data_IF_675912021631
#
_entry.id   IF_675912021631
#
_cell.length_a   1.000
_cell.length_b   1.000
_cell.length_c   1.000
_cell.angle_alpha   90.00
_cell.angle_beta   90.00
_cell.angle_gamma   90.00
#
_symmetry.space_group_name_H-M   'P 1'
#
loop_
_entity.id
_entity.type
_entity.pdbx_description
1 polymer ?
#
# COMPACT_ATOMS: atom_id res chain seq x y z
N UNK A 1 15.88 -21.43 23.19
CA UNK A 1 15.62 -20.13 24.13
C UNK A 1 16.97 -19.29 24.14
N UNK A 2 18.24 -19.88 24.27
CA UNK A 2 19.68 -18.95 24.85
C UNK A 2 19.70 -18.13 23.77
N UNK A 3 19.40 -17.74 22.50
CA UNK A 3 19.54 -17.18 21.40
C UNK A 3 18.46 -15.59 21.89
N UNK A 4 17.09 -16.07 22.07
CA UNK A 4 16.43 -14.92 23.10
C UNK A 4 17.08 -14.30 24.15
N UNK A 5 17.23 -15.18 25.16
CA UNK A 5 17.46 -14.75 26.14
C UNK A 5 19.44 -13.84 25.79
N UNK A 6 19.84 -14.48 25.34
CA UNK A 6 21.22 -13.51 24.88
C UNK A 6 20.62 -12.33 24.02
N UNK A 7 19.85 -12.00 23.38
CA UNK A 7 19.25 -10.85 22.99
C UNK A 7 18.23 -9.75 23.94
N UNK A 8 18.31 -10.10 25.17
CA UNK A 8 16.69 -9.93 26.10
C UNK A 8 15.40 -9.59 25.45
N UNK A 9 15.18 -10.56 25.00
CA UNK A 9 14.08 -10.98 23.94
C UNK A 9 13.45 -12.11 24.96
N UNK A 10 12.16 -11.89 24.81
CA UNK A 10 10.82 -13.12 25.30
C UNK A 10 10.00 -13.60 24.09
N UNK A 11 10.09 -14.95 24.02
CA UNK A 11 8.97 -15.36 22.74
C UNK A 11 7.54 -14.88 22.72
N UNK A 12 7.40 -13.70 23.27
CA UNK A 12 6.18 -12.79 23.40
C UNK A 12 6.39 -11.45 22.68
N UNK A 13 7.88 -11.24 22.54
CA UNK A 13 8.53 -9.99 21.75
C UNK A 13 8.82 -10.42 20.49
N UNK A 14 8.59 -11.57 19.92
CA UNK A 14 8.72 -11.86 18.65
C UNK A 14 7.20 -12.74 18.43
N UNK A 15 6.32 -12.62 19.08
CA UNK A 15 5.35 -13.61 18.59
C UNK A 15 3.97 -12.53 18.49
N UNK A 16 4.07 -11.09 18.58
CA UNK A 16 3.25 -9.71 18.93
C UNK A 16 2.30 -10.83 20.29
N UNK A 17 2.59 -11.33 20.89
CA UNK A 17 1.62 -11.82 21.95
C UNK A 17 1.19 -12.77 21.62
N UNK A 18 1.02 -13.73 20.57
CA UNK A 18 0.80 -15.26 20.42
C UNK A 18 1.59 -16.31 20.95
N UNK A 19 0.59 -16.93 20.82
CA UNK A 19 1.20 -18.42 21.25
C UNK A 19 2.51 -19.06 20.63
N UNK A 20 3.33 -19.33 20.82
CA UNK A 20 4.60 -20.13 20.09
C UNK A 20 4.88 -21.55 20.12
N UNK A 21 4.57 -22.33 19.11
CA UNK A 21 5.62 -23.66 19.20
C UNK A 21 6.62 -24.06 19.03
N UNK A 22 7.46 -24.39 20.03
CA UNK A 22 8.95 -25.20 19.18
C UNK A 22 8.95 -25.99 18.88
N UNK A 23 9.10 -26.45 16.76
CA UNK A 23 9.03 -27.35 16.41
C UNK A 23 10.60 -27.66 15.16
N UNK A 24 10.67 -28.72 15.39
CA UNK A 24 11.87 -29.64 14.93
C UNK A 24 11.54 -29.84 13.75
N UNK A 25 12.41 -29.22 12.84
CA UNK A 25 12.48 -29.52 11.03
C UNK A 25 14.33 -29.89 10.69
N UNK A 26 14.51 -30.96 10.47
CA UNK A 26 15.69 -31.48 9.80
C UNK A 26 16.23 -31.09 10.95
N UNK A 27 16.48 -31.84 12.16
CA UNK A 27 17.15 -31.72 13.42
C UNK A 27 17.48 -29.90 13.87
N UNK A 28 16.70 -28.66 13.83
CA UNK A 28 17.08 -27.20 13.87
C UNK A 28 15.68 -27.35 14.44
N UNK A 29 15.94 -26.81 15.62
CA UNK A 29 14.82 -26.23 16.29
C UNK A 29 14.05 -24.63 16.36
N UNK A 30 12.90 -24.35 15.87
CA UNK A 30 12.19 -22.99 14.95
C UNK A 30 10.84 -23.05 15.65
N UNK A 31 10.61 -21.48 15.74
CA UNK A 31 9.46 -21.03 16.48
C UNK A 31 8.27 -20.88 15.64
N UNK A 32 7.13 -21.54 15.68
CA UNK A 32 6.01 -21.74 14.67
C UNK A 32 5.12 -20.68 15.71
N UNK A 33 4.37 -19.78 15.22
CA UNK A 33 2.93 -19.03 15.44
C UNK A 33 2.21 -19.57 14.22
N UNK A 34 0.93 -19.80 14.51
CA UNK A 34 0.00 -20.17 13.31
C UNK A 34 -1.34 -19.40 13.73
N UNK A 35 -1.53 -18.44 12.87
CA UNK A 35 -2.78 -17.84 12.59
C UNK A 35 -4.11 -18.17 11.70
N UNK A 36 -5.05 -18.57 11.55
CA UNK A 36 -6.34 -18.97 10.99
C UNK A 36 -7.59 -17.75 10.84
N UNK A 37 -7.66 -17.39 9.83
CA UNK A 37 -8.42 -16.44 9.52
C UNK A 37 -9.71 -17.08 8.46
N UNK A 38 -10.83 -17.28 8.68
CA UNK A 38 -11.86 -17.67 8.23
C UNK A 38 -13.04 -16.57 7.81
N UNK A 39 -13.01 -15.43 6.36
CA UNK A 39 -14.14 -14.32 6.71
C UNK A 39 -14.46 -14.03 5.15
N UNK A 40 -15.01 -12.81 4.88
CA UNK A 40 -15.39 -12.38 3.46
C UNK A 40 -14.26 -11.89 3.09
N UNK A 41 -14.23 -12.01 1.49
CA UNK A 41 -13.06 -11.72 0.74
C UNK A 41 -12.57 -10.43 1.13
N UNK A 42 -13.35 -9.44 1.21
CA UNK A 42 -13.06 -7.89 1.73
C UNK A 42 -11.40 -8.26 2.73
N UNK A 43 -12.22 -8.91 4.15
CA UNK A 43 -11.45 -9.02 5.20
C UNK A 43 -10.30 -9.91 4.86
N UNK A 44 -10.07 -11.15 4.57
CA UNK A 44 -9.25 -12.19 3.88
C UNK A 44 -7.96 -10.99 3.39
N UNK A 45 -8.81 -10.08 1.86
CA UNK A 45 -7.55 -9.14 1.83
C UNK A 45 -7.12 -8.43 2.42
N UNK A 46 -7.11 -7.84 4.10
CA UNK A 46 -7.15 -7.41 4.47
C UNK A 46 -5.59 -7.68 5.05
N UNK A 47 -6.07 -9.06 6.12
CA UNK A 47 -5.13 -10.12 6.64
C UNK A 47 -4.15 -9.84 5.44
N UNK A 48 -4.51 -10.73 4.53
CA UNK A 48 -3.08 -10.95 3.45
C UNK A 48 -1.87 -9.68 2.96
N UNK A 49 -2.75 -8.73 2.98
CA UNK A 49 -2.08 -7.37 2.98
C UNK A 49 -1.19 -6.89 4.21
N UNK A 50 -2.00 -7.05 5.62
CA UNK A 50 -0.78 -7.12 6.85
C UNK A 50 0.32 -7.66 6.88
N UNK A 51 -0.10 -9.68 6.46
CA UNK A 51 0.65 -10.57 6.47
C UNK A 51 2.03 -10.52 5.70
N UNK A 52 1.80 -9.80 4.75
CA UNK A 52 2.81 -9.76 3.34
C UNK A 52 3.39 -8.23 3.45
N UNK A 53 2.96 -7.45 4.04
CA UNK A 53 3.03 -5.84 4.09
C UNK A 53 3.03 -5.29 2.66
N UNK A 54 2.18 -5.78 2.01
CA UNK A 54 1.57 -5.49 0.41
C UNK A 54 0.50 -5.84 0.41
N UNK A 55 0.13 -4.82 -0.94
CA UNK A 55 -1.93 -4.42 -1.50
C UNK A 55 -1.79 -5.89 -2.38
N UNK A 56 -2.87 -7.08 -1.33
CA UNK A 56 -3.08 -7.90 -2.27
C UNK A 56 -4.71 -7.76 -2.70
N UNK A 57 -4.59 -8.32 -4.03
CA UNK A 57 -5.77 -8.47 -4.65
C UNK A 57 -6.39 -9.64 -4.26
N UNK A 58 -7.63 -9.91 -3.75
CA UNK A 58 -7.98 -11.22 -3.32
C UNK A 58 -9.80 -11.15 -4.10
N UNK A 59 -9.78 -12.15 -4.37
CA UNK A 59 -11.57 -12.55 -5.13
C UNK A 59 -11.65 -13.71 -4.70
N UNK A 60 -12.76 -14.27 -4.67
CA UNK A 60 -13.28 -15.72 -4.24
C UNK A 60 -12.78 -16.57 -5.24
N UNK A 61 -12.11 -16.55 -5.98
CA UNK A 61 -11.23 -17.45 -7.10
C UNK A 61 -9.79 -17.28 -6.94
N UNK A 62 -9.10 -15.78 -6.63
CA UNK A 62 -7.99 -15.50 -6.47
C UNK A 62 -7.15 -14.91 -5.97
N UNK A 63 -5.85 -14.98 -5.63
CA UNK A 63 -5.29 -14.21 -4.96
C UNK A 63 -4.04 -13.58 -5.78
N UNK A 64 -3.74 -12.24 -5.65
CA UNK A 64 -2.47 -11.90 -6.49
C UNK A 64 -1.36 -10.82 -5.45
N UNK A 65 -0.43 -11.06 -4.97
CA UNK A 65 0.43 -9.57 -4.63
C UNK A 65 1.99 -9.69 -4.77
N UNK A 66 2.47 -8.66 -4.95
CA UNK A 66 3.97 -8.41 -5.67
C UNK A 66 4.55 -8.38 -4.10
N UNK A 67 4.89 -8.69 -3.46
CA UNK A 67 5.76 -8.85 -2.33
C UNK A 67 7.23 -8.51 -2.30
N UNK A 68 7.53 -7.37 -1.50
CA UNK A 68 8.77 -7.09 -0.86
C UNK A 68 8.83 -6.68 0.75
N UNK A 69 9.90 -8.06 0.95
CA UNK A 69 9.80 -7.62 2.42
C UNK A 69 10.63 -7.20 2.82
N UNK A 70 11.94 -7.31 2.11
CA UNK A 70 13.39 -6.85 2.29
C UNK A 70 13.47 -5.25 2.70
N UNK A 71 12.04 -4.52 2.47
CA UNK A 71 12.40 -3.17 2.72
C UNK A 71 10.90 -2.76 3.92
N UNK A 72 10.65 -3.78 4.42
CA UNK A 72 9.82 -3.10 5.61
C UNK A 72 10.83 -3.44 6.88
N UNK A 73 9.59 -2.31 7.59
CA UNK A 73 10.07 -1.63 8.74
C UNK A 73 10.41 -3.11 9.69
N UNK A 74 9.76 -4.17 9.90
CA UNK A 74 10.16 -5.33 10.81
C UNK A 74 11.70 -5.47 10.36
N UNK A 75 12.02 -5.66 8.99
CA UNK A 75 13.03 -6.42 8.45
C UNK A 75 14.14 -5.43 8.86
N UNK A 76 13.64 -4.37 8.65
CA UNK A 76 15.44 -3.45 9.25
C UNK A 76 15.52 -3.20 10.72
N UNK A 77 13.94 -3.45 11.46
CA UNK A 77 14.10 -3.54 12.98
C UNK A 77 15.10 -5.23 13.60
N UNK A 78 15.06 -5.94 12.38
CA UNK A 78 15.70 -6.95 13.11
C UNK A 78 17.37 -7.03 12.58
N UNK A 79 17.67 -6.40 10.89
CA UNK A 79 18.72 -6.45 10.47
C UNK A 79 19.36 -5.26 11.68
N UNK A 80 18.95 -4.43 12.65
CA UNK A 80 19.06 -3.54 13.31
C UNK A 80 19.57 -4.25 14.68
N UNK A 81 18.62 -4.97 14.62
CA UNK A 81 19.10 -6.33 15.95
C UNK A 81 20.38 -7.12 15.75
N UNK A 82 21.14 -7.57 14.35
CA UNK A 82 22.25 -8.54 14.18
C UNK A 82 21.41 -9.35 13.66
N UNK A 83 20.35 -9.83 13.61
CA UNK A 83 19.34 -10.83 13.04
C UNK A 83 19.62 -11.11 11.91
N UNK A 84 19.92 -11.97 11.24
CA UNK A 84 19.75 -12.34 10.09
C UNK A 84 18.57 -13.20 9.40
N UNK A 85 18.19 -11.77 8.90
CA UNK A 85 16.83 -12.18 8.18
C UNK A 85 16.63 -12.45 7.07
N UNK A 86 17.84 -13.16 6.72
CA UNK A 86 17.88 -14.76 5.17
C UNK A 86 17.13 -15.77 5.69
N UNK A 87 17.39 -15.87 7.17
CA UNK A 87 17.01 -17.46 7.95
C UNK A 87 15.60 -17.31 8.97
N UNK A 88 14.92 -16.22 8.35
CA UNK A 88 13.28 -15.69 8.43
C UNK A 88 12.64 -16.38 7.97
N UNK A 89 11.66 -16.89 7.56
CA UNK A 89 10.30 -17.34 6.95
C UNK A 89 9.03 -17.29 7.29
N UNK A 90 8.50 -16.56 6.55
CA UNK A 90 6.92 -16.19 6.29
C UNK A 90 6.01 -17.64 5.71
N UNK A 91 4.99 -18.36 6.70
CA UNK A 91 4.58 -19.33 6.21
C UNK A 91 3.18 -18.63 5.79
N UNK A 92 2.53 -18.76 4.49
CA UNK A 92 1.44 -18.65 4.74
C UNK A 92 0.27 -19.39 3.91
N UNK A 93 -0.74 -19.75 4.01
CA UNK A 93 -1.31 -20.39 3.09
C UNK A 93 -2.75 -19.90 2.76
N UNK A 94 -3.36 -20.29 1.88
CA UNK A 94 -4.93 -19.87 1.22
C UNK A 94 -5.51 -20.90 0.56
N UNK A 95 -6.58 -21.04 1.40
CA UNK A 95 -7.60 -21.98 0.87
C UNK A 95 -8.71 -21.24 -0.08
N UNK A 96 -9.21 -21.47 -1.04
CA UNK A 96 -10.77 -21.33 -1.87
C UNK A 96 -11.61 -22.44 -2.13
N UNK A 97 -12.79 -21.92 -2.25
CA UNK A 97 -14.20 -23.04 -2.10
C UNK A 97 -13.44 -24.01 -3.39
N UNK A 98 -13.21 -23.86 -4.55
CA UNK A 98 -12.67 -24.88 -5.91
C UNK A 98 -11.57 -25.12 -5.42
N UNK A 99 -10.57 -26.28 -6.19
CA UNK A 99 -9.52 -26.65 -6.47
C UNK A 99 -8.84 -25.77 -7.33
N UNK A 100 -7.20 -25.47 -6.98
CA UNK A 100 -6.58 -24.10 -7.26
C UNK A 100 -5.97 -25.29 -8.87
N UNK A 101 -6.21 -24.30 -9.78
CA UNK A 101 -5.52 -24.20 -11.03
C UNK A 101 -4.46 -24.13 -11.50
N UNK A 102 -4.10 -22.72 -11.07
CA UNK A 102 -2.39 -22.44 -10.83
C UNK A 102 -2.22 -21.56 -9.51
N UNK A 103 -0.79 -21.52 -9.20
CA UNK A 103 -0.09 -21.00 -8.10
C UNK A 103 1.26 -20.50 -8.26
N UNK A 104 2.26 -19.51 -7.31
CA UNK A 104 3.41 -19.93 -7.74
C UNK A 104 3.93 -20.01 -5.96
N UNK A 105 3.12 -20.49 -5.38
CA UNK A 105 3.55 -21.65 -4.13
C UNK A 105 3.24 -23.32 -4.85
N UNK A 106 2.83 -23.51 -3.63
CA UNK A 106 2.53 -25.54 -3.50
C UNK A 106 0.93 -25.62 -3.33
N UNK A 107 0.87 -26.37 -4.20
CA UNK A 107 -0.94 -26.82 -3.75
C UNK A 107 -0.83 -27.63 -2.63
N UNK A 108 -1.38 -28.16 -1.48
CA UNK A 108 -1.70 -29.21 -0.74
C UNK A 108 -1.48 -30.59 -1.32
N UNK A 109 -0.95 -31.66 -1.03
CA UNK A 109 -1.02 -32.63 -1.19
C UNK A 109 -2.68 -33.27 -1.00
N UNK A 110 -2.76 -32.80 0.22
CA UNK A 110 -3.91 -33.12 0.78
C UNK A 110 -5.27 -32.49 0.74
N UNK A 111 -5.22 -31.29 0.18
CA UNK A 111 -6.35 -30.69 0.03
C UNK A 111 -5.97 -29.43 -1.39
N UNK A 112 -6.36 -30.18 -2.55
CA UNK A 112 -6.15 -29.18 -3.85
C UNK A 112 -7.25 -27.81 -4.06
N UNK A 113 -7.64 -27.37 -2.62
CA UNK A 113 -8.06 -26.21 -2.89
C UNK A 113 -6.88 -25.11 -2.03
N UNK A 114 -5.99 -25.69 -1.09
CA UNK A 114 -5.17 -24.97 -0.45
C UNK A 114 -3.93 -24.75 -1.48
N UNK A 115 -3.57 -23.59 -1.60
CA UNK A 115 -1.79 -23.39 -2.16
C UNK A 115 -0.65 -22.81 -0.58
N UNK A 116 0.35 -23.24 -0.64
CA UNK A 116 1.16 -23.08 0.89
C UNK A 116 2.11 -21.98 -0.41
N UNK A 117 2.41 -21.41 0.91
CA UNK A 117 3.61 -19.77 0.13
C UNK A 117 4.83 -19.71 1.52
N UNK A 118 6.05 -20.20 0.78
CA UNK A 118 7.28 -20.15 1.63
C UNK A 118 7.90 -18.97 1.50
N UNK A 119 7.74 -17.81 2.20
CA UNK A 119 8.22 -16.20 1.71
C UNK A 119 9.73 -16.16 2.53
N UNK A 120 10.83 -15.92 2.17
CA UNK A 120 11.91 -15.46 2.93
C UNK A 120 11.79 -13.62 3.40
N UNK A 121 12.64 -12.93 4.86
CA UNK A 121 11.98 -11.81 5.04
C UNK A 121 12.94 -11.08 4.24
N UNK A 122 14.45 -11.58 3.51
CA UNK A 122 15.15 -11.06 2.88
C UNK A 122 14.17 -11.21 1.54
N UNK A 123 13.36 -11.73 0.43
CA UNK A 123 12.50 -11.51 -0.60
C UNK A 123 12.50 -10.23 -0.75
N UNK A 124 12.74 -9.64 -2.13
CA UNK A 124 12.49 -8.77 -2.80
C UNK A 124 11.56 -8.95 -4.15
N UNK A 125 10.80 -8.18 -4.70
CA UNK A 125 9.87 -8.57 -6.01
C UNK A 125 9.39 -10.12 -5.95
N UNK A 126 9.01 -10.73 -5.09
CA UNK A 126 8.38 -11.81 -5.21
C UNK A 126 6.89 -11.90 -5.82
N UNK A 127 6.07 -12.47 -6.60
CA UNK A 127 5.12 -13.01 -7.38
C UNK A 127 4.28 -14.02 -6.21
N UNK A 128 3.22 -13.52 -5.70
CA UNK A 128 2.07 -14.07 -4.28
C UNK A 128 0.85 -14.24 -5.18
N UNK A 129 0.76 -15.67 -6.04
CA UNK A 129 -0.57 -15.80 -6.64
C UNK A 129 -1.29 -17.22 -6.81
N UNK A 130 -2.36 -17.32 -6.82
CA UNK A 130 -3.33 -18.41 -6.53
C UNK A 130 -4.46 -18.03 -7.13
N UNK A 131 -4.75 -19.05 -8.20
CA UNK A 131 -5.99 -19.28 -8.35
C UNK A 131 -6.84 -20.23 -8.97
N UNK A 132 -7.79 -20.69 -9.09
CA UNK A 132 -9.22 -21.71 -9.45
C UNK A 132 -9.66 -21.47 -10.92
N UNK A 133 -9.59 -20.09 -11.38
CA UNK A 133 -9.54 -20.23 -12.85
C UNK A 133 -8.51 -20.21 -13.79
N UNK A 134 -8.54 -21.76 -14.53
CA UNK A 134 -7.33 -21.54 -15.11
C UNK A 134 -7.11 -21.37 -16.89
N UNK A 135 -8.02 -20.41 -16.80
CA UNK A 135 -7.71 -19.06 -18.10
C UNK A 135 -6.85 -17.79 -17.36
N UNK A 136 -6.92 -17.88 -15.69
CA UNK A 136 -6.50 -16.63 -15.23
C UNK A 136 -4.52 -16.55 -15.18
N UNK A 137 -3.89 -16.13 -15.50
CA UNK A 137 -2.63 -15.66 -15.41
C UNK A 137 -1.96 -14.89 -14.26
N UNK A 138 -1.25 -14.57 -13.52
CA UNK A 138 -0.43 -13.57 -12.95
C UNK A 138 -0.63 -12.44 -13.90
N UNK A 139 -0.05 -12.17 -14.78
CA UNK A 139 0.43 -11.30 -15.90
C UNK A 139 -1.03 -10.52 -16.02
N UNK A 140 -1.80 -11.10 -16.26
CA UNK A 140 -3.39 -10.60 -16.80
C UNK A 140 -3.95 -10.17 -15.55
N UNK A 141 -3.63 -10.79 -13.93
CA UNK A 141 -4.51 -10.28 -12.87
C UNK A 141 -3.34 -9.01 -12.75
N UNK A 142 -2.15 -8.87 -12.70
CA UNK A 142 -1.22 -7.82 -12.90
C UNK A 142 -1.75 -6.60 -13.41
N UNK A 143 -1.48 -6.78 -14.50
CA UNK A 143 -2.11 -5.81 -15.69
C UNK A 143 -3.61 -5.67 -14.97
N UNK A 144 -4.50 -5.89 -14.70
CA UNK A 144 -6.03 -5.73 -13.88
C UNK A 144 -5.74 -4.85 -12.74
N UNK A 145 -4.60 -5.52 -11.72
CA UNK A 145 -4.31 -4.22 -10.76
C UNK A 145 -3.78 -3.41 -11.06
N UNK A 146 -2.86 -3.08 -11.78
CA UNK A 146 -2.35 -1.70 -12.16
C UNK A 146 -3.20 -0.88 -12.95
N UNK A 147 -4.03 -1.40 -13.35
CA UNK A 147 -5.48 -0.32 -14.04
C UNK A 147 -6.10 -0.16 -13.06
N UNK A 148 -6.81 -0.86 -11.82
CA UNK A 148 -7.04 -0.63 -10.26
C UNK A 148 -6.62 0.50 -9.90
N UNK A 149 -5.07 0.17 -9.80
CA UNK A 149 -4.59 1.78 -9.46
C UNK A 149 -4.11 3.07 -9.79
N UNK A 150 -4.65 3.01 -11.19
CA UNK A 150 -4.02 4.08 -12.13
C UNK A 150 -5.11 4.87 -11.71
N UNK A 151 -4.50 6.60 -11.62
CA UNK A 151 -5.50 7.59 -11.44
C UNK A 151 -4.96 8.59 -12.65
N UNK A 152 -5.81 9.10 -13.30
CA UNK A 152 -5.46 9.97 -14.36
C UNK A 152 -4.95 11.61 -14.00
N UNK A 153 -3.92 12.41 -14.67
CA UNK A 153 -3.72 13.05 -14.15
C UNK A 153 -4.24 14.20 -14.74
N UNK A 154 -4.77 15.51 -13.74
CA UNK A 154 -5.13 16.69 -13.61
C UNK A 154 -4.59 17.49 -14.65
N UNK A 155 -5.54 18.01 -15.38
CA UNK A 155 -5.69 18.81 -16.28
C UNK A 155 -6.14 20.50 -15.73
N UNK A 156 -5.40 21.54 -15.27
CA UNK A 156 -5.82 22.63 -14.59
C UNK A 156 -6.13 23.48 -15.80
N UNK A 157 -7.19 23.74 -15.69
CA UNK A 157 -8.12 24.83 -16.31
C UNK A 157 -7.31 26.51 -16.07
N UNK A 158 -7.24 26.77 -15.01
CA UNK A 158 -7.16 28.20 -14.59
C UNK A 158 -6.71 28.16 -13.22
N UNK A 159 -5.84 29.11 -12.66
CA UNK A 159 -5.38 29.24 -11.62
C UNK A 159 -5.73 30.98 -11.81
N UNK A 160 -6.55 31.80 -10.88
CA UNK A 160 -6.28 32.86 -10.86
C UNK A 160 -6.51 33.73 -9.54
N UNK A 161 -5.86 34.65 -9.08
CA UNK A 161 -6.04 35.49 -7.77
C UNK A 161 -7.13 36.88 -7.89
N UNK A 162 -7.58 36.09 -7.23
CA UNK A 162 -9.40 37.45 -7.02
C UNK A 162 -8.80 38.44 -6.57
N UNK A 163 -9.87 39.40 -6.35
CA UNK A 163 -10.04 40.92 -6.60
C UNK A 163 -9.71 40.71 -4.79
N UNK A 164 -8.90 41.60 -4.17
CA UNK A 164 -9.03 41.52 -2.84
C UNK A 164 -10.32 41.91 -1.72
N UNK A 165 -10.54 41.35 -1.00
CA UNK A 165 -11.70 42.35 0.12
C UNK A 165 -11.01 41.69 1.01
N UNK A 166 -10.64 43.23 2.11
CA UNK A 166 -10.01 43.37 3.36
C UNK A 166 -8.61 42.60 3.10
N UNK A 167 -8.15 42.14 4.46
CA UNK A 167 -6.86 41.94 4.79
C UNK A 167 -5.65 40.71 3.98
N UNK A 168 -7.06 39.49 3.41
CA UNK A 168 -6.35 38.65 2.86
C UNK A 168 -6.68 38.00 1.73
N UNK A 169 -5.61 37.61 0.52
CA UNK A 169 -5.97 37.64 -0.77
C UNK A 169 -6.16 36.00 -1.04
N UNK A 170 -7.29 35.73 -1.75
CA UNK A 170 -7.77 34.19 -2.14
C UNK A 170 -6.95 34.05 -3.72
N UNK A 171 -7.23 32.54 -3.88
CA UNK A 171 -6.91 32.11 -5.55
C UNK A 171 -7.71 31.40 -5.75
N UNK A 172 -8.51 30.83 -6.59
CA UNK A 172 -9.46 30.37 -7.28
C UNK A 172 -8.69 29.09 -8.36
N UNK A 173 -8.61 27.66 -8.05
CA UNK A 173 -8.10 26.98 -9.07
C UNK A 173 -9.02 26.13 -9.61
N UNK A 174 -9.11 26.34 -10.73
CA UNK A 174 -10.17 24.91 -11.85
C UNK A 174 -9.74 24.37 -12.91
N UNK A 175 -9.71 22.84 -12.49
CA UNK A 175 -9.29 21.93 -13.30
C UNK A 175 -10.23 20.92 -14.24
N UNK A 176 -9.96 20.21 -14.76
CA UNK A 176 -10.71 19.08 -15.31
C UNK A 176 -10.72 17.83 -14.72
N UNK A 177 -11.92 17.14 -14.40
CA UNK A 177 -12.03 16.17 -13.67
C UNK A 177 -10.90 15.21 -14.19
N UNK A 178 -10.39 14.38 -13.29
CA UNK A 178 -9.60 13.13 -14.19
C UNK A 178 -10.25 12.06 -13.89
N UNK A 179 -9.47 10.80 -14.76
CA UNK A 179 -9.87 9.51 -15.13
C UNK A 179 -10.15 8.95 -13.54
N UNK A 180 -11.19 8.32 -12.90
CA UNK A 180 -11.34 7.37 -11.72
C UNK A 180 -10.83 8.09 -10.68
N UNK A 181 -10.65 9.52 -10.78
CA UNK A 181 -10.50 10.04 -9.19
C UNK A 181 -11.96 10.16 -8.70
N UNK A 182 -11.81 10.00 -7.24
CA UNK A 182 -12.63 10.11 -6.11
C UNK A 182 -12.74 11.58 -5.58
N UNK A 183 -11.29 12.49 -5.21
CA UNK A 183 -11.04 13.39 -4.68
C UNK A 183 -9.75 14.08 -5.48
N UNK A 184 -9.45 15.14 -4.99
CA UNK A 184 -8.11 15.81 -5.49
C UNK A 184 -7.27 16.19 -4.05
N UNK A 185 -6.14 16.07 -3.88
CA UNK A 185 -5.13 16.60 -3.32
C UNK A 185 -4.82 18.19 -3.94
N UNK A 186 -4.53 19.21 -3.39
CA UNK A 186 -4.78 20.62 -3.60
C UNK A 186 -3.17 20.66 -2.54
N UNK A 187 -1.93 21.35 -2.61
CA UNK A 187 -0.94 22.25 -2.42
C UNK A 187 -0.68 23.25 -2.64
N UNK A 188 -0.31 24.20 -1.64
CA UNK A 188 0.56 25.72 -1.69
C UNK A 188 1.75 25.72 -0.73
N UNK A 189 2.39 26.64 -1.44
CA UNK A 189 3.46 26.56 -0.79
C UNK A 189 3.98 28.20 -1.73
N UNK A 190 4.97 29.36 -0.71
CA UNK A 190 5.88 30.40 -1.44
C UNK A 190 6.89 29.20 -2.14
N UNK A 191 7.66 28.10 -1.51
CA UNK A 191 8.51 27.77 -1.68
C UNK A 191 8.04 26.17 -3.02
N UNK A 192 9.22 27.30 -3.98
CA UNK A 192 9.05 25.84 -5.12
C UNK A 192 9.20 24.49 -4.67
N UNK A 193 9.88 23.72 -4.06
CA UNK A 193 9.69 22.19 -3.69
C UNK A 193 8.97 22.27 -2.68
N UNK A 194 7.90 22.77 -2.44
CA UNK A 194 6.96 22.87 -1.60
C UNK A 194 7.48 22.62 0.21
N UNK A 195 8.88 22.74 0.13
CA UNK A 195 8.97 22.76 1.68
C UNK A 195 8.42 22.87 2.99
N UNK A 196 7.61 24.01 3.04
CA UNK A 196 6.93 24.67 3.33
C UNK A 196 5.17 24.79 3.07
N UNK A 197 4.58 23.57 3.14
CA UNK A 197 2.83 23.63 1.66
C UNK A 197 2.49 23.26 3.02
N UNK A 198 1.29 24.27 2.66
CA UNK A 198 -0.24 23.80 3.16
C UNK A 198 -1.28 22.71 2.18
N UNK A 199 -1.91 21.94 2.71
CA UNK A 199 -2.52 21.02 2.15
C UNK A 199 -4.21 20.86 2.11
N UNK A 200 -5.13 20.86 1.13
CA UNK A 200 -6.54 20.33 1.42
C UNK A 200 -6.83 19.14 -0.04
N UNK A 201 -7.99 18.77 0.57
CA UNK A 201 -8.38 17.85 -0.07
C UNK A 201 -9.79 18.23 -0.63
N UNK A 202 -10.44 18.08 -1.92
CA UNK A 202 -11.58 18.43 -2.64
C UNK A 202 -12.23 17.73 -2.90
N UNK A 203 -13.35 17.12 -3.50
CA UNK A 203 -14.40 16.56 -4.15
C UNK A 203 -14.99 17.47 -5.41
N UNK A 204 -14.76 18.56 -5.67
CA UNK A 204 -15.09 19.46 -6.70
C UNK A 204 -13.58 20.10 -8.04
N UNK A 205 -13.93 20.36 -8.84
CA UNK A 205 -12.99 20.34 -9.74
C UNK A 205 -12.70 21.92 -9.62
N UNK A 206 -13.10 22.72 -8.62
CA UNK A 206 -12.92 24.10 -8.48
C UNK A 206 -12.56 24.55 -7.00
N UNK A 207 -11.77 25.09 -6.44
CA UNK A 207 -10.79 25.14 -5.39
C UNK A 207 -11.05 26.66 -5.01
N UNK A 208 -11.28 27.30 -3.84
CA UNK A 208 -10.87 28.48 -3.20
C UNK A 208 -9.76 28.30 -2.26
N UNK A 209 -8.24 28.75 -2.67
CA UNK A 209 -7.61 28.63 -2.02
C UNK A 209 -7.41 29.93 -1.14
N UNK A 210 -8.13 30.45 0.18
CA UNK A 210 -7.88 30.98 1.34
C UNK A 210 -6.82 31.85 2.20
N UNK A 211 -6.94 32.98 2.82
CA UNK A 211 -6.08 33.12 3.81
C UNK A 211 -4.78 33.56 3.52
N UNK A 212 -4.40 33.60 2.22
CA UNK A 212 -3.56 33.71 1.37
C UNK A 212 -2.25 35.43 1.73
N UNK A 213 -1.35 35.90 1.81
CA UNK A 213 -0.50 37.11 1.90
C UNK A 213 -0.59 37.53 0.41
N UNK A 214 -0.79 39.00 0.25
CA UNK A 214 -1.41 39.93 -0.51
C UNK A 214 -0.16 40.03 -1.41
N UNK A 215 -0.18 40.25 -2.77
CA UNK A 215 1.38 40.78 -3.47
C UNK A 215 1.93 39.80 -3.61
N UNK A 216 2.02 38.08 -2.97
CA UNK A 216 2.85 37.13 -2.94
C UNK A 216 2.66 35.71 -3.99
N UNK A 217 3.93 35.74 -4.25
CA UNK A 217 3.69 34.39 -5.67
C UNK A 217 3.82 32.48 -4.76
N UNK A 218 2.78 32.44 -5.06
CA UNK A 218 2.27 30.90 -4.78
C UNK A 218 2.85 29.95 -5.69
N UNK A 219 3.12 28.46 -5.39
CA UNK A 219 3.15 27.80 -6.28
C UNK A 219 2.27 26.82 -5.96
N UNK A 220 1.29 26.05 -6.67
CA UNK A 220 -0.01 25.60 -6.55
C UNK A 220 -0.07 24.08 -7.27
N UNK A 221 -0.46 23.09 -6.57
CA UNK A 221 -0.05 21.46 -7.65
C UNK A 221 -1.41 20.95 -6.67
N UNK A 222 -2.19 20.36 -7.71
CA UNK A 222 -3.08 18.95 -7.78
C UNK A 222 -2.86 18.26 -8.15
N UNK A 223 -3.57 16.99 -7.71
CA UNK A 223 -3.32 15.97 -7.93
C UNK A 223 -4.53 15.03 -7.88
N UNK A 224 -4.93 14.36 -8.56
CA UNK A 224 -6.40 13.34 -8.57
C UNK A 224 -5.75 12.03 -7.60
N UNK A 225 -6.97 11.78 -6.59
CA UNK A 225 -6.99 10.26 -5.49
C UNK A 225 -8.31 9.69 -5.53
N UNK A 226 -8.03 8.16 -5.29
CA UNK A 226 -8.70 7.42 -5.04
C UNK A 226 -8.09 6.51 -3.42
N UNK A 227 -9.09 5.71 -3.27
CA UNK A 227 -9.34 4.28 -2.49
C UNK A 227 -8.98 3.31 -3.54
N UNK A 228 -8.30 2.92 -3.62
CA UNK A 228 -7.71 1.41 -4.25
C UNK A 228 -8.99 0.23 -3.48
N UNK A 229 -8.63 -0.97 -4.13
CA UNK A 229 -9.40 -2.61 -3.35
C UNK A 229 -9.08 -2.66 -2.27
N UNK A 230 -7.84 -2.30 -1.69
CA UNK A 230 -7.11 -2.63 -0.59
C UNK A 230 -7.23 -1.49 0.40
N UNK A 231 -8.52 -0.44 0.40
CA UNK A 231 -8.12 0.64 0.75
C UNK A 231 -7.65 1.54 1.22
N UNK A 232 -6.12 1.65 0.26
CA UNK A 232 -5.26 2.03 0.18
C UNK A 232 -5.26 3.72 -0.54
N UNK A 233 -4.80 4.47 -0.39
CA UNK A 233 -5.06 5.79 -0.90
C UNK A 233 -3.60 6.29 -2.10
N UNK A 234 -4.23 6.10 -3.31
CA UNK A 234 -3.58 5.78 -4.65
C UNK A 234 -3.55 7.38 -5.63
N UNK A 235 -2.76 8.00 -5.84
CA UNK A 235 -2.47 9.65 -6.43
C UNK A 235 -2.07 9.05 -8.06
N UNK A 236 -2.72 10.20 -8.56
CA UNK A 236 -1.95 10.54 -9.45
C UNK A 236 -1.02 11.38 -10.04
N UNK A 237 -0.28 11.49 -11.04
CA UNK A 237 0.69 13.23 -11.19
C UNK A 237 0.62 14.26 -10.59
N UNK A 238 1.21 14.80 -10.22
CA UNK A 238 1.24 16.43 -9.76
C UNK A 238 0.97 17.41 -11.02
N UNK A 239 0.26 17.99 -11.02
CA UNK A 239 -0.29 19.38 -12.22
C UNK A 239 0.07 20.18 -11.68
N UNK A 240 1.63 21.06 -11.49
CA UNK A 240 1.87 22.19 -10.85
C UNK A 240 1.26 23.43 -11.71
N UNK A 241 1.29 24.65 -10.71
CA UNK A 241 1.30 26.20 -11.45
C UNK A 241 1.69 26.90 -10.54
N UNK A 242 1.60 28.64 -10.86
CA UNK A 242 2.46 29.58 -10.24
C UNK A 242 1.08 30.26 -10.62
N UNK A 243 1.38 31.29 -9.23
CA UNK A 243 0.10 32.72 -9.51
C UNK A 243 1.17 33.74 -8.50
N UNK A 244 0.58 34.88 -8.64
CA UNK A 244 1.20 36.15 -7.37
C UNK A 244 -0.86 36.67 -7.53
N UNK A 245 -0.92 36.81 -6.01
CA UNK A 245 -1.26 37.63 -5.68
C UNK A 245 -2.11 38.85 -5.71
N UNK A 246 -3.26 39.35 -5.85
CA UNK A 246 -3.39 41.06 -5.92
C UNK A 246 -2.55 41.76 -4.36
N UNK A 247 -2.66 42.63 -4.53
CA UNK A 247 -2.38 43.74 -3.95
C UNK A 247 -3.58 44.26 -3.38
#
# INVERSE_FOLDING_TARGET
DTWLTSAGMTTSDISDGKEMKVVTKDGKEFYEATETYSSTVDKIGEVVKEALSSDAYVTSTTLYSEVSLAQSESVAMYSAMGIDTSAITLNFSIEFPAAITSTTGTIDPANPNKANFVINLATTNRTVFATTDSTVTPDAVKATVQKLNQVGKVKVKSLKANKVKGKKATVTLKFKKAAQAKNYQIQWSTNKNFKKKTSATAKKVTYTIKKLKKGTKYFVRVRAAKTNYCGTEVYGDWSVKTVKTKK
#
